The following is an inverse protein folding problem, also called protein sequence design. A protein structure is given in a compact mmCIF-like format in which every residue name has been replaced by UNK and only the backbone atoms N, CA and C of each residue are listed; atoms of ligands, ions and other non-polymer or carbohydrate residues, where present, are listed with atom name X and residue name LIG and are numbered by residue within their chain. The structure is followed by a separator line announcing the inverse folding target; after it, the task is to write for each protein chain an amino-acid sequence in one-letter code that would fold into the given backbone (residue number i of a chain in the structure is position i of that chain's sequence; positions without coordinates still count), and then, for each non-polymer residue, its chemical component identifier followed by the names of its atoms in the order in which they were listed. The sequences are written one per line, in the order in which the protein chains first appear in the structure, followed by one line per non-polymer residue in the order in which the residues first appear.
data_IF_257346281596
#
_entry.id   IF_257346281596
#
_cell.length_a   1.000
_cell.length_b   1.000
_cell.length_c   1.000
_cell.angle_alpha   90.00
_cell.angle_beta   90.00
_cell.angle_gamma   90.00
#
_symmetry.space_group_name_H-M   'P 1'
#
loop_
_entity.id
_entity.type
_entity.pdbx_description
1 polymer ?
#
# COMPACT_ATOMS: atom_id res chain seq x y z
N UNK A 1 21.07 3.56 -22.37
CA UNK A 1 19.97 4.20 -22.64
C UNK A 1 19.16 4.46 -22.00
N UNK A 2 17.99 3.98 -21.06
CA UNK A 2 16.90 4.36 -20.12
C UNK A 2 17.47 6.11 -19.33
N UNK A 3 18.67 5.70 -19.20
CA UNK A 3 19.19 7.14 -18.61
C UNK A 3 19.43 8.34 -19.39
N UNK A 4 19.81 8.17 -20.51
CA UNK A 4 19.44 8.93 -21.23
C UNK A 4 18.50 9.66 -22.10
N UNK A 5 17.05 8.90 -22.00
CA UNK A 5 15.95 8.60 -22.25
C UNK A 5 14.99 9.76 -21.48
N UNK A 6 15.56 9.48 -19.89
CA UNK A 6 15.59 10.52 -18.74
C UNK A 6 15.67 11.71 -19.23
N UNK A 7 16.99 12.37 -19.41
CA UNK A 7 17.39 13.49 -19.44
C UNK A 7 16.77 14.04 -20.79
N UNK A 8 16.17 13.61 -21.95
CA UNK A 8 16.02 13.91 -22.73
C UNK A 8 14.49 14.63 -22.60
N UNK A 9 13.36 13.96 -21.83
CA UNK A 9 12.26 13.71 -21.38
C UNK A 9 11.83 14.36 -20.03
N UNK A 10 12.58 15.08 -19.58
CA UNK A 10 12.77 15.50 -18.24
C UNK A 10 13.43 17.21 -18.20
N UNK A 11 12.70 18.28 -17.46
CA UNK A 11 13.13 19.81 -17.23
C UNK A 11 13.80 19.83 -16.25
N UNK A 12 14.13 18.86 -15.24
CA UNK A 12 15.01 18.66 -14.11
C UNK A 12 15.58 17.45 -14.16
N UNK A 13 16.71 17.09 -13.73
CA UNK A 13 17.49 15.83 -13.31
C UNK A 13 18.58 15.99 -12.10
N UNK A 14 18.53 15.00 -11.81
CA UNK A 14 19.34 14.83 -10.33
C UNK A 14 19.88 13.09 -10.50
N UNK A 15 21.74 13.21 -10.81
CA UNK A 15 22.05 11.97 -10.32
C UNK A 15 22.86 11.73 -8.80
N UNK A 16 22.39 10.72 -8.02
CA UNK A 16 22.84 10.73 -7.30
C UNK A 16 23.72 9.32 -7.28
N UNK A 17 25.06 9.52 -7.49
CA UNK A 17 25.94 8.07 -7.40
C UNK A 17 25.98 7.62 -5.81
N UNK A 18 25.77 6.22 -5.24
CA UNK A 18 24.90 6.21 -4.30
C UNK A 18 26.10 5.34 -3.41
N UNK A 19 27.18 5.06 -3.86
CA UNK A 19 28.49 4.86 -3.08
C UNK A 19 28.46 5.74 -2.08
N UNK A 20 28.80 7.20 -2.07
CA UNK A 20 28.90 8.12 -0.98
C UNK A 20 27.43 7.96 0.06
N UNK A 21 26.38 7.49 -0.56
CA UNK A 21 25.23 7.35 0.16
C UNK A 21 24.82 6.63 0.94
N UNK A 22 25.36 5.32 0.30
CA UNK A 22 25.52 3.99 0.82
C UNK A 22 25.55 4.02 2.59
N UNK A 23 26.83 4.33 2.93
CA UNK A 23 27.46 4.54 4.42
C UNK A 23 26.27 5.20 5.24
N UNK A 24 26.01 6.64 4.56
CA UNK A 24 24.79 7.37 5.66
C UNK A 24 23.37 7.12 5.57
N UNK A 25 22.74 6.07 4.93
CA UNK A 25 21.81 5.56 4.34
C UNK A 25 21.60 4.15 5.36
N UNK A 26 22.47 3.48 5.46
CA UNK A 26 22.86 2.17 6.68
C UNK A 26 23.18 2.90 8.08
N UNK A 27 23.27 4.52 7.94
CA UNK A 27 23.13 5.34 9.71
C UNK A 27 21.80 5.25 9.97
N UNK A 28 21.19 5.90 9.04
CA UNK A 28 19.78 5.53 9.34
C UNK A 28 18.89 4.50 9.31
N UNK A 29 19.38 3.49 8.80
CA UNK A 29 19.01 2.22 9.01
C UNK A 29 18.99 1.71 10.27
N UNK A 30 20.42 2.22 10.94
CA UNK A 30 20.53 1.38 12.46
C UNK A 30 19.82 2.24 13.26
N UNK A 31 19.28 3.79 13.17
CA UNK A 31 18.35 4.73 13.45
C UNK A 31 17.28 4.27 13.52
N UNK A 32 16.56 3.72 12.86
CA UNK A 32 15.37 3.39 12.37
C UNK A 32 15.41 1.71 13.14
N UNK A 33 15.89 0.98 13.19
CA UNK A 33 15.72 -0.58 13.69
C UNK A 33 15.91 0.19 14.89
N UNK A 34 16.59 0.83 15.77
CA UNK A 34 16.66 1.62 17.20
C UNK A 34 15.34 1.82 17.68
N UNK A 35 14.61 2.39 16.88
CA UNK A 35 13.38 3.10 17.20
C UNK A 35 12.43 2.42 17.29
N UNK A 36 12.74 1.32 16.30
CA UNK A 36 11.52 0.23 15.97
C UNK A 36 11.50 -0.95 16.90
N UNK A 37 12.69 -1.06 17.62
CA UNK A 37 12.82 -1.67 18.51
C UNK A 37 12.64 -1.22 20.10
N UNK A 38 13.11 0.43 20.47
CA UNK A 38 13.12 0.70 21.38
C UNK A 38 11.94 1.31 21.85
N UNK A 39 11.22 1.17 20.85
CA UNK A 39 9.22 1.27 21.43
C UNK A 39 9.05 -0.04 22.12
N UNK A 40 9.97 -1.35 22.24
CA UNK A 40 9.59 -2.26 22.53
C UNK A 40 10.45 -2.86 24.16
N UNK A 41 10.93 -1.75 24.62
CA UNK A 41 11.92 -1.63 26.06
C UNK A 41 10.78 -0.70 27.03
N UNK A 42 9.80 -0.26 26.65
CA UNK A 42 9.54 0.80 27.45
C UNK A 42 7.65 -0.42 27.79
N UNK A 43 7.49 -1.31 27.51
CA UNK A 43 6.52 -1.85 27.59
C UNK A 43 6.39 -3.76 27.99
N UNK A 44 5.38 -4.32 28.61
CA UNK A 44 5.24 -5.60 28.37
C UNK A 44 5.63 -6.28 27.59
N UNK A 45 6.41 -7.52 26.69
CA UNK A 45 6.17 -8.49 25.46
C UNK A 45 5.56 -8.71 25.71
N UNK A 46 4.64 -8.55 24.62
CA UNK A 46 3.44 -9.40 23.78
C UNK A 46 3.84 -9.88 22.54
N UNK A 47 3.28 -11.21 22.42
CA UNK A 47 3.45 -11.73 21.20
C UNK A 47 3.61 -11.16 20.07
N UNK A 48 2.62 -10.12 20.12
CA UNK A 48 2.41 -9.32 18.72
C UNK A 48 3.17 -8.41 18.50
N UNK A 49 4.02 -7.72 19.72
CA UNK A 49 5.42 -7.20 19.28
C UNK A 49 6.22 -7.67 19.03
N UNK A 50 6.28 -9.10 19.55
CA UNK A 50 7.66 -9.83 18.84
C UNK A 50 7.69 -10.16 17.45
N UNK A 51 6.29 -10.47 16.91
CA UNK A 51 5.95 -10.71 15.78
C UNK A 51 6.17 -9.40 14.51
N UNK A 52 6.13 -8.62 15.02
CA UNK A 52 5.74 -6.69 14.76
C UNK A 52 7.31 -6.54 14.58
N UNK A 53 7.89 -6.59 15.68
CA UNK A 53 9.44 -6.52 15.76
C UNK A 53 10.24 -7.20 14.48
N UNK A 54 9.91 -8.76 14.62
CA UNK A 54 10.73 -10.01 13.35
C UNK A 54 10.14 -9.12 12.00
N UNK A 55 8.97 -9.09 11.56
CA UNK A 55 8.46 -8.59 10.33
C UNK A 55 9.28 -7.35 9.97
N UNK A 56 9.27 -6.06 10.71
CA UNK A 56 10.66 -5.10 10.76
C UNK A 56 11.53 -5.12 10.53
N UNK A 57 11.88 -6.31 11.34
CA UNK A 57 13.64 -6.52 10.79
C UNK A 57 13.41 -7.02 9.53
N UNK A 58 13.29 -7.90 9.04
CA UNK A 58 13.20 -8.31 7.42
C UNK A 58 13.05 -7.80 6.95
N UNK A 59 12.28 -6.57 7.00
CA UNK A 59 11.85 -5.31 6.08
C UNK A 59 13.23 -4.56 6.19
N UNK A 60 13.81 -4.32 6.95
CA UNK A 60 14.59 -3.45 7.34
C UNK A 60 16.07 -3.96 6.37
N UNK A 61 16.22 -4.99 7.29
CA UNK A 61 17.41 -6.15 6.15
C UNK A 61 17.06 -6.40 5.21
N UNK A 62 15.50 -6.49 4.32
CA UNK A 62 15.71 -6.03 2.85
C UNK A 62 16.08 -4.93 1.99
N UNK A 63 15.77 -4.08 2.97
CA UNK A 63 15.95 -2.50 2.29
C UNK A 63 17.34 -2.45 2.14
N UNK A 64 18.53 -3.11 3.56
CA UNK A 64 19.31 -2.68 3.65
C UNK A 64 19.91 -3.48 2.49
N UNK A 65 20.04 -4.86 2.18
CA UNK A 65 20.24 -6.02 0.80
C UNK A 65 20.24 -4.85 -0.50
N UNK A 66 19.26 -3.92 -0.48
CA UNK A 66 18.75 -2.94 -1.79
C UNK A 66 19.71 -1.87 -2.08
N UNK A 67 19.90 -1.24 -1.21
CA UNK A 67 20.65 -0.13 -0.67
C UNK A 67 21.75 -0.14 -0.85
N UNK A 68 22.66 -1.58 -0.42
CA UNK A 68 23.81 -1.91 -0.67
C UNK A 68 24.08 -2.18 -2.68
N UNK A 69 23.11 -2.54 -2.84
CA UNK A 69 22.81 -3.01 -4.57
C UNK A 69 22.50 -1.97 -5.53
N UNK A 70 21.95 -0.99 -5.05
CA UNK A 70 21.61 0.70 -5.87
C UNK A 70 22.85 0.90 -6.98
N UNK A 71 23.45 0.98 -7.63
CA UNK A 71 24.78 1.78 -8.29
C UNK A 71 24.10 3.19 -8.34
N UNK A 72 23.02 3.83 -8.68
CA UNK A 72 23.02 5.31 -8.83
C UNK A 72 21.22 5.10 -8.72
N UNK A 73 21.20 6.82 -8.18
CA UNK A 73 19.99 6.87 -8.10
C UNK A 73 19.70 8.02 -8.98
N UNK A 74 18.79 8.19 -10.25
CA UNK A 74 18.17 9.57 -11.09
C UNK A 74 16.81 10.13 -10.48
N UNK A 75 16.88 11.01 -9.83
CA UNK A 75 15.33 11.91 -10.12
C UNK A 75 15.26 12.99 -11.08
N UNK A 76 13.91 12.55 -11.39
CA UNK A 76 13.76 13.65 -12.46
C UNK A 76 12.21 14.01 -12.51
N UNK A 77 12.03 15.34 -12.58
CA UNK A 77 10.89 15.97 -12.78
C UNK A 77 10.61 16.40 -14.34
N UNK A 78 9.22 16.78 -14.74
CA UNK A 78 8.51 17.25 -16.07
C UNK A 78 7.59 17.89 -15.36
N UNK A 79 7.62 18.61 -16.41
CA UNK A 79 6.42 20.04 -16.17
C UNK A 79 5.89 19.75 -17.85
N UNK A 80 5.03 19.09 -17.95
CA UNK A 80 4.32 19.07 -19.57
C UNK A 80 2.95 19.76 -19.56
N UNK A 81 2.41 20.29 -20.19
CA UNK A 81 0.74 20.81 -20.60
C UNK A 81 -0.08 18.91 -19.93
N UNK A 82 0.11 17.92 -19.92
CA UNK A 82 -0.44 17.11 -19.76
C UNK A 82 -0.56 16.91 -18.15
N UNK A 83 0.94 17.45 -17.47
CA UNK A 83 0.45 17.32 -15.94
C UNK A 83 2.25 17.11 -15.58
N UNK A 84 2.26 17.37 -13.90
CA UNK A 84 3.73 17.17 -13.39
C UNK A 84 4.05 15.76 -13.11
N UNK A 85 5.14 15.39 -13.32
CA UNK A 85 5.86 13.82 -13.53
C UNK A 85 7.26 13.86 -12.82
N UNK A 86 7.15 13.11 -11.73
CA UNK A 86 8.28 12.80 -10.81
C UNK A 86 8.05 11.69 -10.92
N UNK A 87 9.79 11.21 -11.62
CA UNK A 87 10.48 10.14 -11.45
C UNK A 87 11.49 9.32 -10.59
N UNK A 88 11.68 8.94 -10.01
CA UNK A 88 12.98 7.99 -9.57
C UNK A 88 13.33 6.60 -10.56
N UNK A 89 14.47 6.07 -10.33
CA UNK A 89 14.77 5.41 -11.58
C UNK A 89 15.89 4.74 -10.60
N UNK A 90 16.26 3.75 -9.89
CA UNK A 90 17.36 3.13 -9.42
C UNK A 90 17.78 1.78 -10.30
N UNK A 91 19.03 2.32 -10.08
CA UNK A 91 20.00 1.17 -11.18
C UNK A 91 20.78 0.38 -10.24
N UNK A 92 20.91 -1.07 -10.30
CA UNK A 92 21.20 -2.06 -10.01
C UNK A 92 22.41 -2.54 -10.04
N UNK A 93 23.41 -3.15 -9.38
CA UNK A 93 24.18 -4.17 -9.90
C UNK A 93 24.05 -5.34 -10.10
N UNK A 94 24.38 -5.60 -11.76
CA UNK A 94 24.26 -6.47 -12.45
C UNK A 94 24.06 -7.67 -11.78
N UNK A 95 25.44 -7.85 -11.48
CA UNK A 95 25.98 -9.38 -10.52
C UNK A 95 24.92 -9.42 -9.26
N UNK A 96 23.87 -8.66 -8.83
CA UNK A 96 24.02 -8.44 -6.97
C UNK A 96 22.19 -9.15 -7.50
N UNK A 97 21.55 -9.48 -5.98
CA UNK A 97 20.93 -10.19 -6.22
C UNK A 97 19.60 -9.60 -6.13
N UNK A 98 19.21 -8.37 -6.45
CA UNK A 98 18.40 -7.60 -6.99
C UNK A 98 17.89 -7.72 -7.87
N UNK A 99 19.49 -7.95 -8.71
CA UNK A 99 19.35 -7.74 -10.38
C UNK A 99 18.63 -9.24 -10.68
N UNK A 100 19.22 -10.49 -10.03
CA UNK A 100 18.70 -11.54 -10.32
C UNK A 100 17.44 -11.94 -9.88
N UNK A 101 17.07 -11.08 -8.85
CA UNK A 101 15.48 -11.62 -8.61
C UNK A 101 14.79 -10.69 -9.64
N UNK A 102 15.00 -9.48 -10.31
CA UNK A 102 14.27 -8.58 -11.11
C UNK A 102 14.43 -9.12 -12.54
N UNK A 103 15.72 -10.16 -12.84
CA UNK A 103 15.28 -10.67 -14.45
C UNK A 103 14.40 -11.59 -14.53
N UNK A 104 13.58 -12.05 -13.05
CA UNK A 104 12.71 -13.34 -13.31
C UNK A 104 11.41 -13.07 -12.85
N UNK A 105 11.38 -11.58 -13.12
CA UNK A 105 10.41 -10.57 -12.85
C UNK A 105 9.54 -10.83 -14.05
N UNK A 106 8.14 -11.15 -13.77
CA UNK A 106 7.29 -11.15 -15.39
C UNK A 106 6.10 -10.20 -15.02
N UNK A 107 5.61 -9.63 -16.53
CA UNK A 107 4.42 -8.88 -16.32
C UNK A 107 3.26 -10.08 -17.02
N UNK A 108 2.29 -9.53 -16.54
CA UNK A 108 1.04 -11.01 -17.01
C UNK A 108 0.38 -9.68 -18.14
N UNK A 109 -0.52 -9.99 -19.10
CA UNK A 109 -1.37 -9.22 -20.26
C UNK A 109 -3.02 -9.08 -18.96
N UNK A 110 -2.91 -9.58 -18.01
CA UNK A 110 -4.24 -9.93 -17.54
C UNK A 110 -4.92 -7.87 -17.13
N UNK A 111 -6.22 -8.09 -17.64
CA UNK A 111 -6.90 -6.50 -17.53
C UNK A 111 -7.25 -6.89 -15.60
N UNK A 112 -5.89 -5.90 -15.28
CA UNK A 112 -5.84 -5.97 -13.91
C UNK A 112 -7.64 -5.30 -13.17
N UNK A 113 -7.96 -4.04 -13.87
CA UNK A 113 -9.09 -3.37 -13.37
C UNK A 113 -10.00 -3.84 -13.96
N UNK A 114 -10.71 -5.07 -14.09
CA UNK A 114 -11.72 -6.03 -15.31
C UNK A 114 -12.77 -6.25 -13.32
N UNK A 115 -13.75 -6.22 -13.97
CA UNK A 115 -14.88 -6.46 -12.53
C UNK A 115 -15.17 -5.24 -11.78
N UNK A 116 -14.18 -4.05 -11.41
CA UNK A 116 -14.24 -3.30 -10.23
C UNK A 116 -15.69 -2.45 -10.61
N UNK A 117 -16.31 -2.04 -9.58
CA UNK A 117 -17.30 -1.20 -9.29
C UNK A 117 -16.99 0.37 -10.04
N UNK A 118 -17.59 0.80 -10.66
CA UNK A 118 -17.85 2.27 -10.34
C UNK A 118 -18.04 3.15 -9.33
N UNK A 119 -17.34 2.88 -8.06
CA UNK A 119 -17.56 3.81 -6.93
C UNK A 119 -16.32 4.79 -6.68
N UNK A 120 -16.81 5.85 -5.38
CA UNK A 120 -16.03 6.30 -4.47
C UNK A 120 -14.85 5.33 -4.04
N UNK A 121 -13.74 5.74 -4.11
CA UNK A 121 -12.61 5.20 -3.84
C UNK A 121 -11.40 5.99 -2.89
N UNK A 122 -11.12 5.97 -2.13
CA UNK A 122 -9.98 6.46 -1.96
C UNK A 122 -8.70 6.17 -2.49
N UNK A 123 -8.22 4.58 -2.49
CA UNK A 123 -6.83 4.51 -3.21
C UNK A 123 -7.49 2.63 -3.96
N UNK A 124 -7.05 3.24 -5.45
CA UNK A 124 -6.78 1.72 -5.82
C UNK A 124 -5.69 1.16 -6.30
N UNK A 125 -4.87 0.05 -6.27
CA UNK A 125 -3.49 -0.74 -6.10
C UNK A 125 -3.86 -1.97 -7.35
N UNK A 126 -3.33 -2.04 -8.41
CA UNK A 126 -3.20 -2.89 -9.30
C UNK A 126 -1.99 -3.44 -9.30
N UNK A 127 -1.23 -4.53 -9.30
CA UNK A 127 -0.20 -5.55 -10.01
C UNK A 127 -0.70 -6.36 -10.67
N UNK A 128 0.35 -6.59 -11.72
CA UNK A 128 0.35 -7.98 -12.56
C UNK A 128 2.16 -8.44 -11.98
N UNK A 129 2.83 -7.82 -11.01
CA UNK A 129 4.35 -8.81 -10.89
C UNK A 129 3.95 -9.79 -10.39
N UNK A 130 4.59 -10.55 -10.88
CA UNK A 130 4.85 -11.92 -10.50
C UNK A 130 6.66 -12.64 -10.89
N UNK A 131 6.79 -13.19 -9.44
CA UNK A 131 8.32 -13.81 -9.89
C UNK A 131 7.85 -15.44 -9.56
N UNK A 132 7.79 -16.45 -10.33
CA UNK A 132 8.14 -17.59 -10.88
C UNK A 132 8.56 -18.43 -9.86
N UNK A 133 9.68 -17.58 -8.95
CA UNK A 133 10.61 -18.88 -8.09
C UNK A 133 10.08 -19.06 -7.09
N UNK A 134 10.41 -20.36 -6.35
CA UNK A 134 10.45 -21.05 -4.70
C UNK A 134 10.67 -19.61 -4.06
N UNK A 135 11.44 -18.86 -4.50
CA UNK A 135 11.87 -17.44 -2.98
C UNK A 135 11.40 -16.68 -3.37
N UNK A 136 10.12 -16.43 -4.24
CA UNK A 136 9.45 -15.15 -4.21
C UNK A 136 9.43 -14.76 -2.84
N UNK A 137 9.58 -13.27 -2.91
CA UNK A 137 10.02 -12.47 -1.56
C UNK A 137 8.64 -12.67 -0.64
N UNK A 138 7.54 -12.69 -1.11
CA UNK A 138 6.10 -13.19 0.15
C UNK A 138 6.57 -14.34 0.54
N UNK A 139 7.30 -15.43 0.12
CA UNK A 139 7.08 -17.05 0.76
C UNK A 139 8.77 -16.66 1.53
N UNK A 140 9.51 -15.80 1.04
CA UNK A 140 10.91 -15.80 2.05
C UNK A 140 10.49 -14.94 3.49
N UNK A 141 9.35 -14.33 3.37
CA UNK A 141 8.92 -13.15 4.45
C UNK A 141 8.19 -14.30 5.26
N UNK A 142 6.98 -15.21 4.69
CA UNK A 142 6.73 -15.98 5.24
C UNK A 142 7.51 -17.19 5.88
N UNK A 143 8.27 -17.87 5.08
CA UNK A 143 9.08 -18.70 6.27
C UNK A 143 9.52 -17.86 7.47
N UNK A 144 10.58 -17.07 7.10
CA UNK A 144 11.22 -16.00 8.16
C UNK A 144 9.85 -15.67 9.31
N UNK A 145 8.98 -15.03 9.33
CA UNK A 145 8.06 -14.70 10.24
C UNK A 145 7.73 -16.34 11.01
N UNK A 146 7.56 -17.63 10.27
CA UNK A 146 7.26 -18.56 10.55
C UNK A 146 8.30 -19.35 11.29
N UNK A 147 9.17 -18.75 11.19
CA UNK A 147 10.65 -19.37 11.90
C UNK A 147 11.08 -18.65 13.06
N UNK A 148 10.41 -17.52 13.82
CA UNK A 148 10.08 -16.92 14.77
C UNK A 148 10.04 -17.47 15.88
N UNK A 149 10.99 -17.91 16.92
CA UNK A 149 10.90 -18.51 18.34
C UNK A 149 9.12 -18.59 18.60
N UNK A 150 8.88 -16.98 18.59
CA UNK A 150 7.45 -17.03 19.46
C UNK A 150 6.23 -17.86 18.54
N UNK A 151 6.45 -17.88 17.11
CA UNK A 151 5.12 -18.73 15.97
C UNK A 151 4.77 -20.04 16.53
N UNK A 152 6.97 -20.44 16.66
CA UNK A 152 7.09 -21.60 16.69
C UNK A 152 6.67 -22.14 17.65
N UNK A 153 6.53 -21.57 19.31
CA UNK A 153 5.96 -22.07 20.40
C UNK A 153 4.36 -21.92 20.26
N UNK A 154 4.24 -20.60 19.77
CA UNK A 154 2.44 -20.73 19.75
C UNK A 154 1.75 -21.72 19.01
N UNK A 155 2.24 -22.46 17.76
CA UNK A 155 1.53 -22.93 16.39
C UNK A 155 2.49 -24.72 16.23
N UNK A 156 1.66 -25.39 16.34
CA UNK A 156 2.03 -26.85 15.64
C UNK A 156 2.95 -26.51 14.59
N UNK A 157 3.86 -27.53 14.37
CA UNK A 157 4.72 -27.79 13.53
C UNK A 157 3.90 -28.69 12.12
N UNK A 158 3.26 -29.41 12.02
CA UNK A 158 2.19 -29.54 11.29
C UNK A 158 1.54 -28.76 10.31
N UNK A 159 1.02 -27.40 11.12
CA UNK A 159 0.58 -26.62 10.71
C UNK A 159 1.02 -25.28 9.67
N UNK A 160 1.92 -24.99 10.49
CA UNK A 160 3.33 -24.22 9.97
C UNK A 160 3.56 -24.80 8.58
N UNK A 161 4.27 -26.30 8.19
CA UNK A 161 4.25 -26.85 6.98
C UNK A 161 3.15 -27.02 6.42
N UNK A 162 1.76 -26.67 6.95
CA UNK A 162 1.05 -26.72 5.62
C UNK A 162 0.67 -25.58 5.50
N UNK A 163 1.04 -24.21 6.21
CA UNK A 163 0.38 -23.36 5.71
C UNK A 163 1.31 -22.34 5.20
N UNK A 164 3.27 -22.96 4.86
CA UNK A 164 3.88 -22.71 3.91
C UNK A 164 4.10 -23.42 2.98
N UNK A 165 3.28 -24.69 2.45
CA UNK A 165 3.18 -24.85 1.44
C UNK A 165 1.88 -24.63 1.01
N UNK A 166 0.99 -24.31 1.09
CA UNK A 166 -0.15 -23.92 0.37
C UNK A 166 -0.08 -22.21 0.25
N UNK A 167 0.76 -21.62 0.71
CA UNK A 167 1.03 -20.20 0.78
C UNK A 167 2.12 -20.19 -0.57
N UNK A 168 2.91 -21.23 -0.64
CA UNK A 168 4.20 -20.97 -2.03
C UNK A 168 3.14 -22.05 -3.10
N UNK A 169 2.44 -22.87 -3.36
CA UNK A 169 1.33 -22.67 -3.51
C UNK A 169 0.37 -21.87 -4.65
N UNK A 170 -0.04 -20.84 -3.64
CA UNK A 170 -0.79 -20.00 -3.62
C UNK A 170 -0.13 -18.82 -4.74
N UNK A 171 1.50 -18.59 -4.02
CA UNK A 171 1.65 -17.07 -5.40
C UNK A 171 2.08 -18.05 -6.15
N UNK A 172 2.24 -19.31 -6.73
CA UNK A 172 2.96 -19.95 -8.49
C UNK A 172 1.73 -20.12 -9.07
N UNK A 173 0.31 -19.43 -8.44
CA UNK A 173 -0.65 -19.83 -9.49
C UNK A 173 -1.21 -18.46 -9.40
N UNK A 174 -0.75 -17.29 -8.91
CA UNK A 174 -0.74 -16.10 -8.98
C UNK A 174 -0.14 -15.52 -9.74
N UNK A 175 -0.90 -14.54 -10.51
CA UNK A 175 -0.64 -13.77 -12.09
C UNK A 175 -1.20 -12.18 -12.03
N UNK A 176 -1.71 -11.70 -10.62
CA UNK A 176 -1.64 -10.53 -10.54
C UNK A 176 -2.42 -10.25 -9.54
N UNK A 177 -3.01 -9.00 -9.11
CA UNK A 177 -4.26 -8.70 -7.92
C UNK A 177 -4.34 -6.93 -8.35
N UNK A 178 -5.64 -6.77 -7.69
CA UNK A 178 -6.21 -5.82 -7.66
C UNK A 178 -7.22 -5.32 -5.97
N UNK A 179 -6.99 -4.37 -5.70
CA UNK A 179 -7.45 -3.58 -4.38
C UNK A 179 -7.89 -2.46 -4.50
N UNK A 180 -9.52 -2.11 -4.41
CA UNK A 180 -9.68 -0.93 -4.20
C UNK A 180 -10.63 -0.87 -2.86
N UNK A 181 -9.79 0.40 -2.28
CA UNK A 181 -10.59 0.90 -1.13
C UNK A 181 -11.09 2.24 -0.43
N UNK A 182 -12.21 2.38 0.04
CA UNK A 182 -13.17 4.13 0.41
C UNK A 182 -12.66 4.19 1.43
N UNK A 183 -11.82 5.08 2.15
CA UNK A 183 -12.41 5.41 3.93
C UNK A 183 -13.18 6.58 4.09
N UNK A 184 -14.12 5.80 4.60
CA UNK A 184 -15.61 6.94 4.88
C UNK A 184 -14.72 8.14 5.97
N UNK A 185 -15.38 8.89 6.04
CA UNK A 185 -15.19 10.36 6.86
C UNK A 185 -15.01 10.39 8.48
N UNK A 186 -15.70 8.81 8.92
CA UNK A 186 -15.83 8.21 9.98
C UNK A 186 -14.73 7.09 10.33
N UNK A 187 -13.56 6.96 9.74
CA UNK A 187 -12.77 6.35 9.95
C UNK A 187 -13.32 4.75 9.37
N UNK A 188 -14.63 4.00 8.40
CA UNK A 188 -14.44 2.89 8.23
C UNK A 188 -14.15 3.13 7.06
N UNK A 189 -13.33 1.57 6.65
CA UNK A 189 -12.95 1.20 5.35
C UNK A 189 -13.87 -0.25 4.89
N UNK A 190 -13.77 -0.15 3.83
CA UNK A 190 -14.70 -0.95 2.89
C UNK A 190 -13.70 -1.11 1.52
N UNK A 191 -13.57 -2.15 1.07
CA UNK A 191 -12.34 -2.98 -0.39
C UNK A 191 -13.31 -3.76 -1.04
N UNK A 192 -12.94 -3.66 -2.00
CA UNK A 192 -13.09 -4.61 -3.33
C UNK A 192 -11.63 -4.89 -4.02
N UNK A 193 -11.99 -6.28 -4.64
CA UNK A 193 -10.35 -6.35 -5.50
C UNK A 193 -11.02 -7.68 -6.04
N UNK A 194 -9.82 -8.13 -6.90
CA UNK A 194 -10.01 -9.23 -7.30
C UNK A 194 -8.15 -9.86 -6.73
N UNK A 195 -8.06 -11.35 -7.59
CA UNK A 195 -6.70 -12.26 -7.75
C UNK A 195 -7.09 -13.13 -8.96
N UNK A 196 -5.85 -12.35 -9.86
CA UNK A 196 -5.84 -13.23 -11.33
C UNK A 196 -5.09 -14.37 -11.06
N UNK A 197 -5.29 -15.55 -11.21
CA UNK A 197 -4.89 -16.76 -11.21
C UNK A 197 -4.98 -17.40 -12.42
N UNK A 198 -3.92 -18.86 -12.29
CA UNK A 198 -4.37 -19.74 -13.39
C UNK A 198 -5.27 -20.46 -12.99
N UNK A 199 -5.69 -20.98 -12.00
CA UNK A 199 -7.08 -21.63 -11.79
C UNK A 199 -7.28 -21.14 -10.28
N UNK A 200 -8.79 -20.34 -10.92
CA UNK A 200 -9.42 -20.06 -9.32
C UNK A 200 -9.88 -20.73 -8.67
N UNK A 201 -10.43 -21.92 -8.97
CA UNK A 201 -11.41 -23.00 -8.27
C UNK A 201 -9.80 -23.69 -6.97
N UNK A 202 -8.88 -23.96 -7.66
CA UNK A 202 -8.11 -23.97 -6.74
C UNK A 202 -7.21 -23.22 -5.92
N UNK A 203 -7.07 -22.05 -6.40
CA UNK A 203 -6.34 -20.69 -5.69
C UNK A 203 -7.57 -20.24 -4.38
N UNK A 204 -9.13 -20.36 -4.95
CA UNK A 204 -10.13 -20.40 -3.60
C UNK A 204 -9.99 -21.07 -2.75
N UNK A 205 -9.83 -22.78 -2.94
CA UNK A 205 -9.67 -24.04 -1.84
C UNK A 205 -8.37 -23.55 -1.34
N UNK A 206 -7.45 -23.42 -1.82
CA UNK A 206 -5.78 -22.67 -1.09
C UNK A 206 -6.20 -21.83 -0.18
N UNK A 207 -6.54 -20.46 -0.60
CA UNK A 207 -6.74 -19.38 0.44
C UNK A 207 -7.81 -19.84 1.46
N UNK A 208 -8.72 -20.80 1.11
CA UNK A 208 -9.63 -21.02 2.37
C UNK A 208 -8.77 -22.12 3.46
N UNK A 209 -7.41 -22.94 2.65
CA UNK A 209 -6.97 -23.50 3.48
C UNK A 209 -5.73 -22.58 4.28
N UNK A 210 -5.69 -21.51 3.75
CA UNK A 210 -4.69 -20.37 4.44
C UNK A 210 -5.29 -19.55 5.67
N UNK A 211 -6.63 -19.22 5.08
CA UNK A 211 -7.60 -18.76 6.24
C UNK A 211 -7.54 -19.55 7.66
N UNK A 212 -7.76 -20.78 7.49
CA UNK A 212 -7.98 -22.37 8.56
C UNK A 212 -6.88 -21.81 9.22
N UNK A 213 -5.83 -22.15 8.76
CA UNK A 213 -4.59 -22.32 9.27
C UNK A 213 -3.87 -20.64 9.88
N UNK A 214 -4.34 -19.85 8.80
CA UNK A 214 -3.82 -18.84 9.55
C UNK A 214 -4.41 -18.57 11.19
N UNK A 215 -5.76 -18.70 11.26
CA UNK A 215 -6.70 -18.38 12.33
C UNK A 215 -5.43 -19.69 13.09
N UNK A 216 -4.81 -20.54 13.21
CA UNK A 216 -3.93 -20.92 14.06
C UNK A 216 -2.74 -20.74 14.11
N UNK A 217 -1.94 -19.88 13.02
CA UNK A 217 -1.05 -19.45 13.21
C UNK A 217 -0.69 -17.58 12.73
N UNK A 218 -1.50 -16.86 11.81
CA UNK A 218 -1.68 -15.91 11.47
C UNK A 218 -1.98 -14.76 12.36
N UNK A 219 -3.27 -15.24 13.69
CA UNK A 219 -3.11 -14.90 14.27
C UNK A 219 -2.22 -14.07 15.40
N UNK A 220 -1.38 -14.55 14.96
CA UNK A 220 0.14 -14.00 15.72
C UNK A 220 1.09 -12.67 14.78
N UNK A 221 0.22 -12.55 13.62
CA UNK A 221 1.21 -12.08 12.23
C UNK A 221 -0.05 -10.64 12.38
N UNK A 222 -1.12 -10.86 12.50
CA UNK A 222 -1.81 -10.11 12.40
C UNK A 222 -2.87 -9.98 13.61
N UNK A 223 -2.57 -9.61 14.58
CA UNK A 223 -2.64 -9.81 16.15
C UNK A 223 -4.01 -9.12 16.47
N UNK A 224 -4.20 -8.44 15.34
CA UNK A 224 -5.84 -7.71 15.16
C UNK A 224 -6.70 -8.75 14.87
N UNK A 225 -6.69 -9.37 13.64
CA UNK A 225 -7.36 -9.95 12.95
C UNK A 225 -7.19 -11.53 13.33
N UNK A 226 -8.47 -12.21 13.87
CA UNK A 226 -8.67 -13.52 14.36
C UNK A 226 -9.96 -14.05 13.19
N UNK A 227 -10.01 -14.93 12.34
CA UNK A 227 -11.09 -15.59 11.85
C UNK A 227 -10.85 -16.50 12.53
N UNK A 228 -11.53 -16.14 13.59
CA UNK A 228 -11.62 -17.53 14.83
C UNK A 228 -13.21 -18.08 15.05
N UNK A 229 -14.09 -17.41 14.34
CA UNK A 229 -15.30 -18.35 13.98
C UNK A 229 -15.64 -18.20 12.14
N UNK A 230 -15.68 -20.12 11.94
CA UNK A 230 -16.18 -20.00 10.69
C UNK A 230 -16.07 -19.00 9.52
N UNK A 231 -15.31 -19.57 8.26
CA UNK A 231 -14.93 -19.87 7.29
C UNK A 231 -16.21 -20.42 6.75
N UNK A 232 -17.16 -19.68 6.86
CA UNK A 232 -18.70 -20.10 6.19
C UNK A 232 -18.59 -20.51 4.76
N UNK A 233 -18.91 -21.79 4.32
CA UNK A 233 -19.18 -21.61 2.54
C UNK A 233 -20.67 -21.54 2.30
N UNK A 234 -21.27 -20.85 1.74
CA UNK A 234 -22.01 -20.47 1.46
C UNK A 234 -22.78 -20.26 -0.19
N UNK A 235 -23.88 -21.26 -0.37
CA UNK A 235 -23.89 -21.13 -2.11
C UNK A 235 -25.17 -19.98 -1.91
N UNK A 236 -24.78 -19.05 -2.85
CA UNK A 236 -25.68 -17.90 -3.53
C UNK A 236 -25.55 -17.42 -4.84
N UNK A 237 -26.57 -17.71 -5.45
CA UNK A 237 -26.89 -17.34 -6.89
C UNK A 237 -25.79 -18.63 -8.22
N UNK A 238 -25.81 -19.48 -7.59
CA UNK A 238 -24.70 -20.54 -7.91
C UNK A 238 -23.18 -20.16 -7.78
N UNK A 239 -23.12 -19.41 -7.06
CA UNK A 239 -21.69 -19.43 -6.80
C UNK A 239 -21.44 -19.80 -5.11
N UNK A 240 -20.41 -19.98 -5.07
CA UNK A 240 -19.45 -20.95 -3.81
C UNK A 240 -19.01 -19.88 -3.35
N UNK A 241 -19.32 -19.11 -1.94
CA UNK A 241 -18.73 -18.12 -1.50
C UNK A 241 -18.29 -18.29 -0.13
N UNK A 242 -17.10 -17.92 -0.14
CA UNK A 242 -16.50 -18.32 1.39
C UNK A 242 -16.75 -17.05 2.05
N UNK A 243 -17.28 -17.01 3.54
CA UNK A 243 -17.11 -15.54 4.08
C UNK A 243 -16.75 -15.91 5.63
N UNK A 244 -15.96 -14.83 6.33
CA UNK A 244 -15.90 -14.42 7.33
C UNK A 244 -15.96 -13.52 7.56
N UNK A 245 -16.63 -13.38 9.23
CA UNK A 245 -16.50 -11.89 9.78
C UNK A 245 -15.13 -11.44 10.13
N UNK A 246 -15.04 -10.36 9.81
CA UNK A 246 -14.09 -9.97 10.53
C UNK A 246 -13.85 -9.12 12.19
N UNK A 247 -14.04 -10.37 12.86
CA UNK A 247 -13.77 -10.35 14.25
C UNK A 247 -12.30 -10.17 14.75
N UNK A 248 -12.21 -9.34 16.01
CA UNK A 248 -10.99 -8.72 16.60
C UNK A 248 -10.77 -10.35 17.87
N UNK A 249 -9.41 -11.05 18.22
CA UNK A 249 -9.49 -12.21 19.19
C UNK A 249 -10.10 -11.33 20.72
N UNK A 250 -9.95 -12.23 21.36
CA UNK A 250 -11.26 -11.65 22.63
C UNK A 250 -9.22 -11.46 23.34
N UNK A 251 -10.06 -9.58 23.12
CA UNK A 251 -8.72 -8.87 23.87
C UNK A 251 -9.33 -7.60 24.00
N UNK A 252 -8.80 -6.53 24.74
CA UNK A 252 -9.21 -5.45 24.51
C UNK A 252 -7.99 -4.53 24.16
N UNK A 253 -7.36 -5.38 23.29
CA UNK A 253 -5.98 -4.44 22.41
C UNK A 253 -5.96 -3.33 22.22
N UNK A 254 -4.85 -2.55 21.74
CA UNK A 254 -5.67 -1.37 20.45
C UNK A 254 -5.84 -1.79 19.64
N UNK A 255 -4.95 -2.83 19.14
CA UNK A 255 -5.12 -3.09 17.51
C UNK A 255 -6.70 -3.70 17.39
N UNK A 256 -7.21 -4.12 18.52
CA UNK A 256 -8.75 -4.54 18.24
C UNK A 256 -9.46 -3.65 18.07
N UNK A 257 -9.51 -2.47 18.99
CA UNK A 257 -10.18 -1.41 19.02
C UNK A 257 -10.21 -0.85 17.84
N UNK A 258 -9.17 -0.36 17.17
CA UNK A 258 -8.81 0.16 15.73
C UNK A 258 -9.65 -0.71 15.17
N UNK A 259 -9.37 -1.96 14.41
CA UNK A 259 -9.88 -3.06 13.61
C UNK A 259 -11.56 -2.87 13.78
N UNK A 260 -12.42 -2.95 15.61
CA UNK A 260 -13.38 -2.78 15.24
C UNK A 260 -14.05 -2.06 14.79
N UNK A 261 -13.31 -0.44 14.72
CA UNK A 261 -14.05 0.62 13.91
C UNK A 261 -13.75 1.08 12.86
N UNK A 262 -12.48 0.36 12.57
CA UNK A 262 -12.57 0.58 10.78
C UNK A 262 -13.09 -0.35 9.92
N UNK A 263 -13.50 -1.82 10.37
CA UNK A 263 -14.56 -2.54 9.83
C UNK A 263 -15.58 -2.80 10.27
N UNK A 264 -16.12 -3.01 11.34
CA UNK A 264 -17.43 -2.61 12.57
C UNK A 264 -17.93 -4.10 12.06
N UNK A 265 -18.63 -4.14 11.63
CA UNK A 265 -19.38 -5.81 11.26
C UNK A 265 -19.22 -5.94 9.76
N UNK A 266 -17.92 -5.33 9.13
CA UNK A 266 -18.28 -5.97 8.05
C UNK A 266 -17.66 -7.72 7.89
N UNK A 267 -17.83 -8.07 6.75
CA UNK A 267 -17.93 -9.76 6.41
C UNK A 267 -16.32 -9.45 5.67
N UNK A 268 -15.46 -10.33 5.47
CA UNK A 268 -14.39 -10.75 4.43
C UNK A 268 -15.35 -11.34 3.51
N UNK A 269 -15.36 -11.47 2.06
CA UNK A 269 -16.37 -12.22 1.27
C UNK A 269 -15.58 -13.16 -0.02
N UNK A 270 -15.50 -13.64 -0.69
CA UNK A 270 -14.40 -14.24 -1.65
C UNK A 270 -15.23 -15.45 -2.01
N UNK A 271 -15.13 -15.14 -3.38
CA UNK A 271 -15.46 -16.63 -4.57
C UNK A 271 -14.60 -16.15 -6.13
N UNK A 272 -14.41 -17.74 -6.38
CA UNK A 272 -14.47 -18.34 -8.06
C UNK A 272 -15.52 -17.63 -8.48
N UNK A 273 -14.78 -16.76 -9.41
CA UNK A 273 -15.93 -16.05 -10.27
C UNK A 273 -15.98 -16.65 -11.75
N UNK A 274 -14.34 -16.90 -11.82
CA UNK A 274 -14.28 -17.32 -13.38
C UNK A 274 -13.26 -18.30 -13.35
N UNK A 275 -12.46 -18.66 -14.53
CA UNK A 275 -11.55 -19.90 -14.23
C UNK A 275 -10.38 -19.51 -13.82
N UNK A 276 -10.33 -17.80 -14.17
CA UNK A 276 -8.48 -17.62 -13.75
C UNK A 276 -9.20 -15.94 -12.55
N UNK A 277 -10.14 -15.93 -12.10
CA UNK A 277 -10.76 -14.93 -11.21
C UNK A 277 -11.27 -15.49 -9.87
N UNK A 278 -10.57 -15.04 -8.67
CA UNK A 278 -11.03 -14.60 -7.85
C UNK A 278 -11.37 -13.67 -7.11
N UNK A 279 -12.74 -13.11 -7.04
CA UNK A 279 -13.31 -11.78 -6.08
C UNK A 279 -13.22 -11.99 -4.94
N UNK A 280 -13.03 -11.07 -4.12
CA UNK A 280 -13.32 -10.84 -2.65
C UNK A 280 -13.39 -8.98 -2.44
N UNK A 281 -14.20 -8.73 -1.09
CA UNK A 281 -14.88 -7.82 -0.61
C UNK A 281 -14.40 -7.64 0.90
N UNK A 282 -14.46 -6.47 1.21
CA UNK A 282 -14.76 -6.15 2.98
C UNK A 282 -16.04 -5.45 2.94
N UNK A 283 -16.96 -5.84 3.07
CA UNK A 283 -17.92 -4.90 3.14
C UNK A 283 -19.12 -5.35 4.24
N UNK A 284 -19.62 -4.57 4.77
CA UNK A 284 -21.47 -4.83 4.85
C UNK A 284 -22.13 -5.68 4.34
N UNK A 285 -22.22 -5.20 3.23
CA UNK A 285 -23.43 -5.81 2.16
C UNK A 285 -22.64 -6.93 1.15
N UNK A 286 -23.46 -8.33 1.35
CA UNK A 286 -23.33 -9.31 0.48
C UNK A 286 -23.50 -9.25 -1.04
N UNK A 287 -24.29 -8.14 -1.55
CA UNK A 287 -24.67 -7.50 -2.99
C UNK A 287 -23.42 -6.95 -3.62
N UNK A 288 -22.41 -6.57 -3.10
CA UNK A 288 -21.12 -6.17 -3.11
C UNK A 288 -20.53 -7.19 -4.15
N UNK A 289 -20.52 -8.70 -3.45
CA UNK A 289 -19.54 -9.37 -4.01
C UNK A 289 -20.25 -10.13 -5.62
N UNK A 290 -21.60 -9.86 -5.09
CA UNK A 290 -22.25 -10.64 -6.12
C UNK A 290 -22.53 -9.31 -7.56
N UNK A 291 -22.46 -8.24 -6.92
CA UNK A 291 -22.14 -7.50 -8.60
C UNK A 291 -21.26 -7.51 -9.10
N UNK A 292 -19.97 -7.63 -8.57
CA UNK A 292 -18.73 -8.20 -8.51
C UNK A 292 -18.61 -8.82 -10.16
N UNK A 293 -19.13 -10.05 -9.00
CA UNK A 293 -19.50 -11.13 -10.05
C UNK A 293 -20.25 -11.23 -11.41
N UNK A 294 -21.36 -10.43 -11.50
CA UNK A 294 -21.82 -10.11 -12.41
C UNK A 294 -21.55 -9.23 -13.56
N UNK A 295 -20.85 -8.40 -12.71
CA UNK A 295 -19.59 -7.19 -13.80
C UNK A 295 -18.13 -8.38 -14.77
N UNK A 296 -17.87 -8.92 -13.86
CA UNK A 296 -16.78 -9.78 -14.34
C UNK A 296 -17.31 -10.67 -15.70
N UNK A 297 -18.58 -11.52 -15.30
CA UNK A 297 -19.59 -12.60 -16.27
C UNK A 297 -19.91 -11.84 -17.27
N UNK A 298 -19.96 -10.31 -17.41
CA UNK A 298 -20.57 -9.64 -18.27
C UNK A 298 -19.57 -8.92 -18.67
N UNK A 299 -18.40 -9.06 -18.80
CA UNK A 299 -17.02 -8.49 -18.89
C UNK A 299 -16.80 -6.89 -18.97
N UNK A 300 -17.31 -6.34 -17.56
CA UNK A 300 -17.73 -5.20 -17.46
C UNK A 300 -16.40 -4.37 -16.80
N UNK A 301 -15.73 -3.36 -16.91
CA UNK A 301 -14.93 -2.60 -16.51
C UNK A 301 -15.22 -1.29 -15.86
N UNK A 302 -16.68 -1.38 -15.28
CA UNK A 302 -16.92 0.17 -14.86
C UNK A 302 -15.63 1.04 -14.54
N UNK A 303 -14.69 0.75 -13.14
CA UNK A 303 -14.15 1.13 -12.68
C UNK A 303 -13.18 1.88 -13.46
N UNK A 304 -12.44 1.43 -14.59
CA UNK A 304 -11.05 1.82 -15.48
C UNK A 304 -12.15 2.86 -16.45
N UNK A 305 -13.34 2.58 -16.66
CA UNK A 305 -14.54 3.65 -17.87
C UNK A 305 -14.59 4.89 -17.29
N UNK A 306 -14.74 4.97 -16.04
CA UNK A 306 -14.98 6.30 -15.62
C UNK A 306 -13.88 7.09 -15.98
N UNK A 307 -14.56 8.56 -16.20
CA UNK A 307 -13.60 9.16 -17.23
C UNK A 307 -12.05 9.92 -16.65
N UNK A 308 -12.85 10.21 -15.32
CA UNK A 308 -11.12 10.91 -14.35
C UNK A 308 -10.31 9.62 -14.46
N UNK A 309 -10.90 8.27 -14.11
CA UNK A 309 -9.86 7.01 -14.40
C UNK A 309 -9.20 6.76 -15.69
N UNK A 310 -10.20 6.83 -16.48
CA UNK A 310 -9.66 6.68 -17.75
C UNK A 310 -8.11 7.92 -17.97
N UNK A 311 -8.58 8.96 -18.17
CA UNK A 311 -7.80 9.54 -18.20
C UNK A 311 -6.35 9.41 -17.57
N UNK A 312 -6.18 9.38 -16.27
CA UNK A 312 -5.58 9.14 -15.40
C UNK A 312 -4.59 7.90 -16.32
N UNK A 313 -5.60 6.89 -15.79
CA UNK A 313 -4.72 5.83 -16.63
C UNK A 313 -4.08 5.87 -17.91
N UNK A 314 -4.30 6.42 -18.91
CA UNK A 314 -3.82 7.08 -20.27
C UNK A 314 -2.37 7.43 -20.01
N UNK A 315 -2.27 7.88 -18.73
CA UNK A 315 -0.96 9.24 -18.31
C UNK A 315 0.40 8.01 -18.01
N UNK A 316 -0.14 6.75 -17.75
CA UNK A 316 0.73 5.82 -16.88
C UNK A 316 1.24 4.70 -17.92
N UNK A 317 2.94 4.36 -17.81
CA UNK A 317 4.18 3.78 -18.39
C UNK A 317 3.10 2.34 -19.01
N UNK A 318 3.07 2.23 -20.62
CA UNK A 318 2.33 1.10 -21.06
C UNK A 318 3.01 -0.41 -20.52
N UNK A 319 4.19 -0.15 -19.83
CA UNK A 319 5.38 -1.34 -19.10
C UNK A 319 4.79 -1.39 -18.02
N UNK A 320 3.99 -0.70 -16.96
CA UNK A 320 3.77 -0.73 -16.01
C UNK A 320 3.27 -2.27 -15.28
N UNK A 321 4.00 -1.97 -14.38
CA UNK A 321 3.78 -3.63 -13.22
C UNK A 321 2.92 -3.71 -11.94
N UNK A 322 2.95 -2.49 -11.67
CA UNK A 322 2.18 -2.14 -10.62
C UNK A 322 1.53 -0.68 -11.15
N UNK A 323 0.22 -0.12 -10.19
CA UNK A 323 -0.12 1.00 -10.69
C UNK A 323 -0.92 1.36 -9.48
N UNK A 324 -0.96 2.35 -8.85
CA UNK A 324 -1.56 2.89 -7.70
C UNK A 324 -2.51 4.50 -8.35
N UNK A 325 -3.49 4.55 -7.72
CA UNK A 325 -4.42 5.14 -8.07
C UNK A 325 -4.55 5.90 -6.68
N UNK A 326 -4.71 7.32 -6.13
CA UNK A 326 -5.07 8.10 -5.04
C UNK A 326 -6.47 9.34 -5.45
N UNK A 327 -7.16 9.13 -4.85
CA UNK A 327 -8.22 10.09 -4.75
C UNK A 327 -7.63 10.78 -3.52
N UNK A 328 -6.86 11.93 -3.69
CA UNK A 328 -6.25 13.28 -2.72
C UNK A 328 -7.10 13.91 -2.23
N UNK A 329 -8.22 13.87 -2.73
CA UNK A 329 -9.19 14.72 -1.32
C UNK A 329 -10.03 13.74 -0.65
N UNK A 330 -10.18 12.47 -0.49
CA UNK A 330 -10.74 11.42 0.22
C UNK A 330 -9.80 11.20 1.36
N UNK A 331 -8.61 10.69 0.30
CA UNK A 331 -7.47 10.51 1.60
C UNK A 331 -7.17 11.74 2.61
N UNK A 332 -7.53 12.93 2.29
CA UNK A 332 -7.47 14.12 3.18
C UNK A 332 -8.40 14.56 3.95
N UNK A 333 -9.51 13.99 3.51
CA UNK A 333 -11.00 13.96 4.48
C UNK A 333 -10.80 12.54 5.18
N UNK A 334 -9.99 11.74 5.12
CA UNK A 334 -10.20 10.29 6.00
C UNK A 334 -9.12 10.50 6.94
N UNK A 335 -7.74 11.26 6.70
CA UNK A 335 -6.62 10.78 7.16
C UNK A 335 -6.72 11.28 8.96
N UNK A 336 -7.49 12.41 9.07
CA UNK A 336 -7.38 12.79 10.28
C UNK A 336 -8.20 12.36 11.31
N UNK A 337 -9.36 11.80 10.78
CA UNK A 337 -10.30 10.49 11.49
C UNK A 337 -9.36 9.23 11.67
N UNK A 338 -8.72 8.65 10.87
CA UNK A 338 -7.69 7.58 11.10
C UNK A 338 -7.23 7.92 12.09
N UNK A 339 -5.93 9.07 11.94
CA UNK A 339 -5.37 9.05 13.07
C UNK A 339 -5.78 9.27 14.38
N UNK A 340 -7.00 10.43 14.72
CA UNK A 340 -8.14 10.17 15.84
C UNK A 340 -8.16 8.82 16.24
N UNK A 341 -8.52 7.89 15.55
CA UNK A 341 -8.67 6.61 16.21
C UNK A 341 -7.05 6.02 16.06
N UNK A 342 -6.23 6.22 15.43
CA UNK A 342 -4.81 5.68 16.68
C UNK A 342 -4.61 6.40 18.02
N UNK A 343 -4.72 7.95 18.03
CA UNK A 343 -4.45 8.69 19.24
C UNK A 343 -5.48 7.88 20.38
N UNK A 344 -6.58 8.34 20.05
CA UNK A 344 -7.53 7.17 21.06
C UNK A 344 -7.47 6.01 21.39
N UNK A 345 -6.89 4.47 20.36
CA UNK A 345 -6.49 3.77 20.43
C UNK A 345 -5.18 3.54 21.90
N UNK A 346 -4.31 4.04 21.73
CA UNK A 346 -2.96 4.21 22.16
C UNK A 346 -3.04 5.11 23.90
N UNK A 347 -4.11 5.71 24.07
CA UNK A 347 -4.66 6.60 24.93
C UNK A 347 -5.65 5.80 26.35
N UNK A 348 -5.92 4.52 25.61
CA UNK A 348 -6.19 3.37 27.20
C UNK A 348 -7.53 4.09 28.00
N UNK A 349 -8.30 4.28 27.39
CA UNK A 349 -9.42 4.49 27.98
C UNK A 349 -9.86 5.40 28.73
N UNK A 350 -9.45 6.88 27.97
CA UNK A 350 -9.61 8.29 28.83
C UNK A 350 -10.28 8.68 27.67
N UNK A 351 -11.95 9.43 28.23
CA UNK A 351 -12.64 10.10 27.34
C UNK A 351 -12.87 10.39 25.89
N UNK A 352 -13.21 10.00 24.93
CA UNK A 352 -12.49 10.16 23.28
C UNK A 352 -12.68 11.42 23.11
N UNK A 353 -11.80 11.73 22.18
CA UNK A 353 -11.59 13.46 22.00
C UNK A 353 -12.89 13.25 20.99
N UNK A 354 -13.81 14.61 20.45
CA UNK A 354 -14.64 13.79 19.41
C UNK A 354 -13.92 13.74 18.01
N UNK A 355 -14.99 12.48 17.37
CA UNK A 355 -14.57 12.31 16.30
C UNK A 355 -14.60 13.39 15.55
N UNK A 356 -13.57 14.09 14.36
CA UNK A 356 -13.87 15.10 13.94
C UNK A 356 -15.33 15.30 12.95
N UNK A 357 -15.64 16.50 12.82
CA UNK A 357 -16.89 16.28 12.10
C UNK A 357 -17.27 15.93 10.86
N UNK A 358 -18.01 15.06 10.50
CA UNK A 358 -18.41 13.90 9.54
C UNK A 358 -17.95 15.10 8.05
N UNK A 359 -17.06 15.44 7.20
CA UNK A 359 -16.79 15.75 5.98
C UNK A 359 -18.06 15.17 4.99
N UNK A 360 -19.20 15.77 4.37
CA UNK A 360 -20.31 15.10 3.40
C UNK A 360 -19.40 14.32 2.11
N UNK A 361 -20.11 13.51 2.05
CA UNK A 361 -18.86 12.41 1.16
C UNK A 361 -18.41 13.11 -0.27
N UNK A 362 -17.94 13.01 -0.90
CA UNK A 362 -17.93 13.44 -2.26
C UNK A 362 -18.38 12.65 -2.92
N UNK A 363 -19.31 12.83 -3.98
CA UNK A 363 -19.64 11.39 -5.01
C UNK A 363 -19.38 11.56 -6.28
N UNK A 364 -18.16 12.36 -6.53
CA UNK A 364 -17.37 12.63 -7.70
C UNK A 364 -15.56 12.29 -7.65
N UNK A 365 -14.95 11.84 -8.16
CA UNK A 365 -13.64 11.51 -8.27
C UNK A 365 -12.88 13.02 -8.06
N UNK A 366 -11.96 12.98 -6.81
CA UNK A 366 -11.45 14.13 -6.44
C UNK A 366 -10.33 14.42 -7.46
N UNK A 367 -9.26 15.04 -6.80
CA UNK A 367 -7.58 15.05 -7.83
C UNK A 367 -7.11 13.94 -7.04
N UNK A 368 -6.66 13.24 -8.74
CA UNK A 368 -6.07 11.89 -8.74
C UNK A 368 -4.66 12.15 -8.56
N UNK A 369 -3.97 11.00 -8.41
CA UNK A 369 -2.35 11.08 -7.95
C UNK A 369 -2.27 10.09 -8.44
N UNK A 370 -1.58 9.56 -9.65
CA UNK A 370 -1.14 7.74 -10.53
C UNK A 370 0.23 7.72 -9.60
N UNK A 371 0.72 6.63 -9.14
CA UNK A 371 1.62 6.60 -8.91
C UNK A 371 1.85 4.91 -9.75
N UNK A 372 2.64 4.49 -10.78
CA UNK A 372 3.17 3.27 -11.21
C UNK A 372 4.63 3.21 -11.01
N UNK A 373 4.80 1.66 -11.39
CA UNK A 373 5.89 1.19 -11.25
C UNK A 373 6.62 0.16 -12.60
N UNK A 374 7.60 0.55 -12.99
CA UNK A 374 8.43 -0.33 -14.13
C UNK A 374 9.32 -1.08 -13.65
N UNK A 375 10.02 -2.22 -14.46
CA UNK A 375 11.09 -2.69 -14.50
C UNK A 375 11.58 -3.10 -15.34
N UNK A 376 12.90 -3.82 -15.00
CA UNK A 376 13.87 -4.49 -15.51
C UNK A 376 14.60 -5.14 -15.33
N UNK A 377 15.85 -6.47 -15.77
CA UNK A 377 16.55 -6.78 -15.06
C UNK A 377 17.42 -5.99 -14.49
N UNK A 378 18.12 -4.68 -14.39
CA UNK A 378 18.91 -4.47 -13.29
C UNK A 378 18.50 -2.71 -13.14
N UNK A 379 17.03 -2.60 -13.01
CA UNK A 379 16.42 -1.17 -12.70
C UNK A 379 15.12 -1.61 -12.49
N UNK A 380 14.76 -0.68 -11.58
CA UNK A 380 13.28 0.00 -11.38
C UNK A 380 13.30 1.32 -11.75
N UNK A 381 12.02 1.62 -11.80
CA UNK A 381 11.31 3.05 -12.21
C UNK A 381 9.91 3.21 -11.94
N UNK A 382 10.14 3.78 -10.57
CA UNK A 382 8.74 4.68 -9.89
C UNK A 382 8.19 5.88 -10.77
N UNK A 383 7.41 6.46 -10.43
CA UNK A 383 6.75 7.39 -11.79
C UNK A 383 5.85 7.53 -10.78
N UNK A 384 5.46 8.98 -9.87
CA UNK A 384 4.35 9.78 -9.91
C UNK A 384 3.85 10.97 -10.65
N UNK A 385 2.50 10.93 -10.92
CA UNK A 385 1.83 11.47 -12.20
C UNK A 385 1.13 12.04 -11.14
N UNK A 386 0.39 13.80 -11.97
CA UNK A 386 -0.56 14.41 -11.23
C UNK A 386 -1.10 15.05 -12.94
N UNK A 387 -2.23 15.53 -13.15
CA UNK A 387 -2.40 16.43 -14.15
C UNK A 387 -1.71 17.65 -13.47
N UNK A 388 -1.92 19.06 -14.67
CA UNK A 388 -1.61 20.46 -13.68
C UNK A 388 -3.43 20.47 -13.14
N UNK A 389 -4.77 20.45 -13.63
CA UNK A 389 -5.52 20.85 -13.17
C UNK A 389 -6.03 19.91 -11.43
N UNK A 390 -5.58 18.67 -11.29
CA UNK A 390 -5.36 18.12 -9.82
C UNK A 390 -4.00 18.34 -9.12
N UNK A 391 -3.32 19.13 -9.38
CA UNK A 391 -1.95 19.94 -8.28
C UNK A 391 -3.01 21.09 -8.03
N UNK A 392 -3.50 21.62 -9.11
CA UNK A 392 -3.84 22.91 -8.43
C UNK A 392 -5.21 22.70 -7.56
N UNK A 393 -5.97 21.46 -7.77
CA UNK A 393 -7.39 21.19 -7.02
C UNK A 393 -6.54 20.49 -5.66
N UNK A 394 -5.36 19.93 -5.47
CA UNK A 394 -5.20 19.01 -4.44
C UNK A 394 -4.64 20.43 -3.16
N UNK A 395 -4.09 21.38 -3.29
CA UNK A 395 -3.08 21.99 -2.07
C UNK A 395 -4.81 22.24 -1.15
N UNK A 396 -6.05 22.83 -1.67
CA UNK A 396 -6.50 23.43 -0.47
C UNK A 396 -6.92 21.70 -0.05
N UNK A 397 -7.39 20.59 -0.67
CA UNK A 397 -7.31 19.37 1.00
C UNK A 397 -6.45 18.76 1.64
N UNK A 398 -5.17 19.00 1.07
CA UNK A 398 -4.34 19.00 2.11
C UNK A 398 -3.71 20.10 2.97
N UNK A 399 -3.96 21.29 2.81
CA UNK A 399 -3.73 22.17 3.61
C UNK A 399 -5.31 22.00 4.87
N UNK A 400 -6.02 21.80 4.40
CA UNK A 400 -7.45 21.89 5.43
C UNK A 400 -6.97 20.07 6.49
N UNK A 401 -6.65 19.20 5.25
CA UNK A 401 -5.93 18.08 5.98
C UNK A 401 -4.98 18.14 7.17
N UNK A 402 -3.69 18.67 6.95
CA UNK A 402 -2.66 19.55 7.81
C UNK A 402 -3.33 20.00 8.78
N UNK A 403 -3.94 21.17 8.85
CA UNK A 403 -4.49 22.28 9.52
C UNK A 403 -5.73 21.02 10.84
N UNK A 404 -6.34 19.99 10.56
CA UNK A 404 -7.24 19.24 10.74
C UNK A 404 -6.49 18.32 11.64
N UNK A 405 -5.15 17.81 11.56
CA UNK A 405 -4.47 16.86 11.93
C UNK A 405 -3.75 17.60 12.92
N UNK A 406 -3.54 18.89 12.71
CA UNK A 406 -2.34 19.60 14.12
C UNK A 406 -3.58 19.68 15.06
N UNK A 407 -4.93 20.08 14.89
CA UNK A 407 -5.95 20.06 15.37
C UNK A 407 -6.40 18.46 16.82
N UNK A 408 -6.02 17.41 15.55
CA UNK A 408 -6.38 16.13 16.31
C UNK A 408 -5.24 15.84 17.18
N UNK A 409 -4.35 16.64 17.02
CA UNK A 409 -2.80 15.81 17.84
C UNK A 409 -3.15 17.23 19.03
N UNK A 410 -3.60 18.14 18.86
CA UNK A 410 -3.64 18.98 20.14
C UNK A 410 -4.30 18.23 20.86
N UNK A 411 -5.45 18.46 20.52
CA UNK A 411 -6.99 17.53 20.92
C UNK A 411 -6.54 15.47 22.28
N UNK A 412 -5.73 15.08 21.43
CA UNK A 412 -5.45 14.04 21.79
C UNK A 412 -4.06 13.97 22.89
N UNK A 413 -3.14 14.51 22.73
CA UNK A 413 -1.82 14.97 23.95
C UNK A 413 -1.98 15.55 25.25
N UNK A 414 -2.17 14.50 26.54
CA UNK A 414 -2.37 15.51 27.61
C UNK A 414 -1.40 16.97 27.62
N UNK A 415 -1.60 17.75 28.28
CA UNK A 415 -0.78 18.87 28.74
C UNK A 415 0.17 18.41 30.26
N UNK A 416 0.94 17.59 29.22
CA UNK A 416 2.47 17.11 30.16
C UNK A 416 3.81 17.24 29.17
N UNK A 417 4.41 18.17 29.54
CA UNK A 417 5.85 18.13 29.28
C UNK A 417 6.78 17.25 28.67
N UNK A 418 6.95 17.62 27.29
CA UNK A 418 7.89 17.29 26.58
C UNK A 418 8.09 18.37 25.11
N UNK A 419 9.32 18.34 25.32
CA UNK A 419 9.28 20.04 24.72
C UNK A 419 8.87 19.60 22.99
N UNK A 420 8.41 20.94 22.91
CA UNK A 420 7.99 21.36 21.40
C UNK A 420 9.12 21.51 20.34
N UNK A 421 8.67 19.91 19.53
CA UNK A 421 9.52 20.25 18.31
C UNK A 421 8.45 20.94 17.37
N UNK A 422 8.49 21.68 17.00
CA UNK A 422 7.70 23.01 15.83
C UNK A 422 8.57 21.79 14.76
N UNK A 423 7.41 21.29 14.12
CA UNK A 423 7.82 20.82 12.12
C UNK A 423 7.30 22.19 11.61
N UNK A 424 8.31 22.85 11.10
CA UNK A 424 8.20 24.15 10.65
C UNK A 424 7.81 23.66 9.27
N UNK A 425 6.99 23.85 8.84
CA UNK A 425 6.21 23.60 6.86
C UNK A 425 6.68 25.19 6.48
N UNK A 426 7.78 25.37 5.98
CA UNK A 426 7.76 26.56 5.28
C UNK A 426 7.44 26.12 3.69
N UNK A 427 5.86 26.83 2.70
CA UNK A 427 6.25 26.59 1.61
C UNK A 427 6.75 27.62 1.16
N UNK A 428 7.54 27.99 0.99
CA UNK A 428 8.14 29.12 -0.16
C UNK A 428 7.94 29.05 -1.42
N UNK A 429 6.88 29.33 -1.86
CA UNK A 429 6.25 29.84 -3.63
C UNK A 429 7.15 31.13 -3.75
N UNK A 430 8.63 29.99 -4.27
CA UNK A 430 9.34 31.07 -5.24
C UNK A 430 8.69 31.75 -6.55
N UNK A 431 8.46 33.19 -6.36
CA UNK A 431 8.03 33.23 -8.37
C UNK A 431 9.33 33.72 -8.45
N UNK A 432 9.18 32.92 -10.11
CA UNK A 432 10.86 33.37 -11.04
C UNK A 432 10.52 34.99 -11.50
N UNK A 433 11.17 35.61 -10.72
CA UNK A 433 11.33 37.03 -11.15
C UNK A 433 12.12 36.89 -12.43
N UNK A 434 12.07 37.37 -13.58
CA UNK A 434 12.82 37.39 -14.80
C UNK A 434 13.38 38.44 -14.85
N UNK A 435 14.91 38.47 -14.73
CA UNK A 435 15.45 39.10 -15.35
C UNK A 435 16.39 38.67 -16.48
N UNK A 436 15.92 39.32 -17.66
CA UNK A 436 16.74 39.96 -18.71
C UNK A 436 18.07 39.88 -18.30
N UNK A 437 19.03 38.86 -19.62
CA UNK A 437 20.47 39.13 -19.52
C UNK A 437 20.29 41.00 -20.61
N UNK A 438 21.05 41.92 -20.34
CA UNK A 438 21.82 42.86 -21.40
C UNK A 438 23.20 42.48 -21.17
N UNK A 439 24.06 41.91 -22.39
CA UNK A 439 24.86 41.79 -22.60
C UNK A 439 25.99 43.21 -22.75
N UNK A 440 27.15 43.32 -22.08
CA UNK A 440 27.72 44.69 -22.75
C UNK A 440 28.72 44.65 -22.11
N UNK A 441 29.63 43.79 -23.37
CA UNK A 441 31.16 43.83 -22.81
C UNK A 441 31.46 45.14 -23.34
N UNK A 442 32.69 45.75 -22.56
CA UNK A 442 33.94 46.17 -23.03
C UNK A 442 34.86 46.37 -21.96
N UNK A 443 36.11 45.60 -21.79
CA UNK A 443 37.40 46.73 -21.21
C UNK A 443 37.90 47.46 -22.93
N UNK A 444 38.46 48.26 -22.65
CA UNK A 444 40.26 48.38 -22.40
C UNK A 444 40.16 49.67 -21.20
N UNK A 445 41.13 49.82 -20.53
CA UNK A 445 42.69 49.50 -20.11
C UNK A 445 42.72 49.54 -18.82
#
# INVERSE_FOLDING_TARGET
MQEVALLDASDAVIRIPMKPWRAKIQQWLVVARLLGTGSNLVGERTVEKEVETAALTWLLDGITECVAQINSTMLSLSLAHAGVRLRHHHAFTDSGKVADYLRDVHRTDADMWAGLPRRPFSLALASTWQNPRDDAIMQDLFERVTRSPTIRAASSQPSLESLARDTGAFYRLSRGSTFVCDFSPCGAMQAWGTLIVEDSAKAFDLLGRMAGNADATLGTFMPTWSTQEMVQIVEREGLRIREAPLTTRSGDSRNARIAERMYGDARYRMAAISKDVVAYTITHDEADLLAMSARLKAGKAEFRETPAIAATLQQAPRDAVLLAIADVGRLADALPALAALEYQAEAGGGTAPPSPEPVAPREDAGPLALWSLTTAPTWIQGELFMTQSDVARCVEPLAQMAARLESTQAATQPAATFGKRRVRVQVDVGERSQRREDSGRTRPD
#
